data_IF_527994053373
#
_entry.id   IF_527994053373
#
_cell.length_a   1.000
_cell.length_b   1.000
_cell.length_c   1.000
_cell.angle_alpha   90.00
_cell.angle_beta   90.00
_cell.angle_gamma   90.00
#
_symmetry.space_group_name_H-M   'P 1'
#
loop_
_entity.id
_entity.type
_entity.pdbx_description
1 polymer ?
#
# COMPACT_ATOMS: atom_id res chain seq x y z
N UNK A 1 -10.71 70.22 12.74
CA UNK A 1 -10.82 68.96 13.26
C UNK A 1 -11.54 68.11 11.77
N UNK A 2 -12.66 67.99 11.22
CA UNK A 2 -13.22 67.40 9.97
C UNK A 2 -11.96 66.95 8.91
N UNK A 3 -11.13 67.56 8.65
CA UNK A 3 -10.23 67.12 7.83
C UNK A 3 -9.51 65.98 8.28
N UNK A 4 -9.03 65.65 9.83
CA UNK A 4 -8.46 64.25 10.15
C UNK A 4 -9.03 63.59 10.28
N UNK A 5 -10.28 63.28 10.27
CA UNK A 5 -11.35 62.60 10.49
C UNK A 5 -11.39 61.55 9.17
N UNK A 6 -11.43 62.21 8.19
CA UNK A 6 -11.07 61.43 6.54
C UNK A 6 -9.77 61.04 6.31
N UNK A 7 -8.70 61.45 6.77
CA UNK A 7 -7.50 60.96 6.83
C UNK A 7 -7.81 59.13 7.67
N UNK A 8 -7.99 59.95 8.76
CA UNK A 8 -7.95 58.13 9.12
C UNK A 8 -8.90 57.52 8.71
N UNK A 9 -10.22 57.98 8.13
CA UNK A 9 -10.97 56.74 7.55
C UNK A 9 -10.41 55.91 6.14
N UNK A 10 -9.82 56.73 5.62
CA UNK A 10 -8.88 56.44 4.39
C UNK A 10 -7.54 55.15 4.60
N UNK A 11 -7.07 55.72 6.01
CA UNK A 11 -6.00 54.56 6.01
C UNK A 11 -6.65 52.99 6.30
N UNK A 12 -8.11 53.55 7.37
CA UNK A 12 -8.49 51.92 7.38
C UNK A 12 -8.74 50.95 6.53
N UNK A 13 -9.21 51.62 5.95
CA UNK A 13 -9.55 51.14 4.31
C UNK A 13 -9.17 50.15 3.73
N UNK A 14 -7.50 50.89 2.88
CA UNK A 14 -6.15 50.34 2.92
C UNK A 14 -5.53 49.34 3.77
N UNK A 15 -5.80 49.01 5.02
CA UNK A 15 -5.66 47.72 5.90
C UNK A 15 -6.59 46.87 5.56
N UNK A 16 -7.49 46.95 5.14
CA UNK A 16 -8.69 45.68 5.19
C UNK A 16 -8.05 45.21 3.19
N UNK A 17 -6.89 45.59 3.11
CA UNK A 17 -7.18 44.72 2.01
C UNK A 17 -6.14 44.09 1.16
N UNK A 18 -5.17 43.51 2.11
CA UNK A 18 -4.55 42.84 2.43
C UNK A 18 -4.53 41.46 3.23
N UNK A 19 -5.35 41.19 3.20
CA UNK A 19 -5.71 39.76 3.85
C UNK A 19 -6.87 38.30 2.81
N UNK A 20 -6.44 38.44 2.05
CA UNK A 20 -7.05 37.01 0.93
C UNK A 20 -5.78 36.37 0.37
N UNK A 21 -4.94 35.94 1.30
CA UNK A 21 -3.95 35.05 0.89
C UNK A 21 -4.74 33.53 0.34
N UNK A 22 -5.19 33.75 -1.21
CA UNK A 22 -6.01 32.65 -2.00
C UNK A 22 -4.93 31.48 -1.24
N UNK A 23 -5.68 30.80 -0.86
CA UNK A 23 -4.62 29.17 -1.06
C UNK A 23 -4.31 28.97 -2.54
N UNK A 24 -3.14 28.84 -2.89
CA UNK A 24 -2.78 28.16 -4.23
C UNK A 24 -3.01 26.54 -3.84
N UNK A 25 -4.28 26.39 -4.64
CA UNK A 25 -4.53 24.74 -4.67
C UNK A 25 -3.49 24.32 -5.93
N UNK A 26 -2.60 23.77 -5.46
CA UNK A 26 -1.72 23.14 -6.65
C UNK A 26 -2.02 21.55 -6.49
N UNK A 27 -2.53 21.46 -7.66
CA UNK A 27 -3.24 19.97 -8.11
C UNK A 27 -2.02 19.85 -9.14
N UNK A 28 -1.84 18.38 -9.02
CA UNK A 28 -0.86 17.61 -9.69
C UNK A 28 -1.40 16.60 -10.97
N UNK A 29 -1.32 16.66 -11.98
CA UNK A 29 -2.05 15.90 -12.77
C UNK A 29 -1.19 14.62 -12.54
N UNK A 30 -1.87 13.26 -12.28
CA UNK A 30 -1.49 12.06 -12.43
C UNK A 30 -2.23 10.83 -13.48
N UNK A 31 -1.17 10.10 -14.33
CA UNK A 31 -1.98 9.50 -15.09
C UNK A 31 -2.04 7.98 -14.69
N UNK A 32 -2.95 7.50 -14.99
CA UNK A 32 -3.05 6.05 -14.55
C UNK A 32 -2.22 5.33 -15.55
N UNK A 33 -1.24 3.97 -14.50
CA UNK A 33 -0.37 3.72 -15.54
C UNK A 33 -0.67 1.96 -15.39
N UNK A 34 -0.55 1.24 -16.68
CA UNK A 34 -0.68 -0.24 -16.77
C UNK A 34 0.54 -0.94 -16.85
N UNK A 35 0.79 -1.67 -16.09
CA UNK A 35 2.28 -2.67 -15.68
C UNK A 35 1.54 -4.01 -15.97
N UNK A 36 2.25 -4.84 -16.41
CA UNK A 36 2.57 -6.04 -16.57
C UNK A 36 3.24 -6.76 -15.28
N UNK A 37 2.63 -7.24 -13.68
CA UNK A 37 3.65 -7.57 -12.84
C UNK A 37 4.13 -8.62 -13.03
N UNK A 38 5.41 -9.14 -12.38
CA UNK A 38 5.70 -10.50 -12.59
C UNK A 38 5.34 -11.53 -11.64
N UNK A 39 4.18 -11.91 -11.11
CA UNK A 39 3.78 -12.35 -10.40
C UNK A 39 2.47 -13.53 -10.32
N UNK A 40 2.96 -14.22 -11.92
CA UNK A 40 2.25 -15.58 -12.10
C UNK A 40 2.76 -16.53 -11.04
N UNK A 41 3.74 -16.55 -10.37
CA UNK A 41 3.68 -17.68 -9.78
C UNK A 41 3.28 -17.79 -8.14
N UNK A 42 2.82 -16.32 -8.01
CA UNK A 42 2.35 -16.11 -6.37
C UNK A 42 1.65 -16.72 -6.16
N UNK A 43 1.18 -17.15 -5.04
CA UNK A 43 0.18 -17.44 -4.33
C UNK A 43 -1.16 -16.41 -4.23
N UNK A 44 -2.26 -16.80 -4.86
CA UNK A 44 -3.21 -16.17 -4.94
C UNK A 44 -4.48 -16.61 -3.83
N UNK A 45 -5.03 -14.96 -3.31
CA UNK A 45 -6.19 -15.34 -2.29
C UNK A 45 -7.57 -15.20 -3.34
N UNK A 46 -8.53 -16.64 -3.28
CA UNK A 46 -9.74 -16.18 -4.08
C UNK A 46 -9.53 -16.80 -5.85
N UNK A 47 -10.40 -16.87 -6.33
CA UNK A 47 -10.41 -17.14 -7.71
C UNK A 47 -11.49 -16.07 -8.41
N UNK A 48 -11.08 -15.33 -9.53
CA UNK A 48 -12.04 -14.39 -10.23
C UNK A 48 -11.24 -13.63 -10.92
N UNK A 49 -11.76 -13.26 -12.23
CA UNK A 49 -11.25 -12.39 -13.20
C UNK A 49 -10.41 -11.18 -12.66
N UNK A 50 -10.37 -10.25 -11.84
CA UNK A 50 -9.83 -9.15 -11.77
C UNK A 50 -8.72 -9.55 -10.26
N UNK A 51 -7.58 -9.04 -10.94
CA UNK A 51 -6.48 -9.42 -9.57
C UNK A 51 -6.16 -8.10 -9.32
N UNK A 52 -5.94 -8.25 -7.91
CA UNK A 52 -5.51 -6.71 -7.02
C UNK A 52 -4.59 -7.39 -6.54
N UNK A 53 -3.74 -6.60 -6.62
CA UNK A 53 -2.23 -6.54 -5.60
C UNK A 53 -1.90 -5.77 -4.99
N UNK A 54 -1.43 -6.25 -3.70
CA UNK A 54 -1.14 -4.90 -2.72
C UNK A 54 0.14 -5.20 -2.39
N UNK A 55 1.65 -4.48 -2.62
CA UNK A 55 2.63 -4.02 -2.51
C UNK A 55 3.18 -3.14 -1.42
N UNK A 56 3.72 -3.85 -0.37
CA UNK A 56 3.41 -3.59 1.00
C UNK A 56 5.46 -3.51 2.17
N UNK A 57 5.34 -3.37 2.96
CA UNK A 57 6.87 -3.60 3.58
C UNK A 57 5.99 -3.88 5.52
N UNK A 58 6.26 -5.22 5.69
CA UNK A 58 6.08 -5.31 6.51
C UNK A 58 6.27 -4.43 8.27
N UNK A 59 6.80 -3.71 8.29
CA UNK A 59 7.66 -2.74 8.83
C UNK A 59 6.89 -1.09 8.61
N UNK A 60 5.61 -1.08 7.74
CA UNK A 60 5.35 0.04 7.25
C UNK A 60 3.80 -0.08 7.97
N UNK A 61 3.60 0.93 9.00
CA UNK A 61 2.50 1.28 9.75
C UNK A 61 1.22 1.03 8.81
N UNK A 62 1.19 2.28 7.99
CA UNK A 62 0.00 1.96 6.68
C UNK A 62 -0.24 0.72 5.95
N UNK A 63 0.76 0.07 5.71
CA UNK A 63 0.67 -1.35 5.51
C UNK A 63 -0.55 -1.97 6.20
N UNK A 64 0.19 -1.73 7.88
CA UNK A 64 -0.48 -2.72 8.77
C UNK A 64 -2.02 -2.55 8.50
N UNK A 65 -2.26 -0.75 8.91
CA UNK A 65 -3.67 -0.41 8.78
C UNK A 65 -4.46 -0.52 7.66
N UNK A 66 -3.72 -0.66 6.04
CA UNK A 66 -4.02 -1.57 4.97
C UNK A 66 -4.86 -3.14 5.36
N UNK A 67 -4.17 -3.66 5.71
CA UNK A 67 -4.23 -5.22 6.10
C UNK A 67 -5.73 -4.93 6.96
N UNK A 68 -5.30 -4.13 8.19
CA UNK A 68 -6.53 -4.33 8.85
C UNK A 68 -8.06 -3.67 8.49
N UNK A 69 -8.23 -2.94 7.47
CA UNK A 69 -9.23 -2.31 7.52
C UNK A 69 -9.52 -2.44 5.73
N UNK A 70 -8.76 -2.46 5.02
CA UNK A 70 -9.15 -2.47 3.66
C UNK A 70 -9.17 -4.04 2.92
N UNK A 71 -8.03 -4.66 3.33
CA UNK A 71 -8.28 -6.56 3.11
C UNK A 71 -9.82 -6.85 3.17
N UNK A 72 -10.13 -6.54 4.46
CA UNK A 72 -11.42 -7.62 4.63
C UNK A 72 -12.63 -7.02 3.71
N UNK A 73 -12.48 -5.78 3.60
CA UNK A 73 -13.58 -5.27 2.18
C UNK A 73 -13.31 -5.81 1.38
N UNK A 74 -12.15 -5.98 0.81
CA UNK A 74 -12.31 -6.72 -0.40
C UNK A 74 -12.30 -8.22 -0.55
N UNK A 75 -12.05 -8.69 0.65
CA UNK A 75 -12.31 -10.02 0.87
C UNK A 75 -14.13 -10.01 0.58
N UNK A 76 -14.91 -9.83 1.28
CA UNK A 76 -16.31 -9.54 1.10
C UNK A 76 -16.80 -8.61 0.17
N UNK A 77 -16.44 -7.85 -0.29
CA UNK A 77 -16.56 -7.28 -1.58
C UNK A 77 -16.69 -8.20 -2.90
N UNK A 78 -15.63 -8.64 -3.89
CA UNK A 78 -15.21 -9.43 -4.65
C UNK A 78 -14.23 -10.36 -4.68
N UNK A 79 -13.54 -11.26 -3.26
CA UNK A 79 -13.17 -12.57 -3.34
C UNK A 79 -14.06 -13.25 -3.12
N UNK A 80 -14.78 -13.39 -1.75
CA UNK A 80 -16.10 -14.19 -1.65
C UNK A 80 -17.12 -14.36 -2.94
N UNK A 81 -16.87 -13.60 -3.60
CA UNK A 81 -17.97 -14.00 -4.05
C UNK A 81 -17.12 -13.85 -5.96
N UNK A 82 -16.23 -14.36 -5.77
CA UNK A 82 -15.19 -15.04 -7.01
C UNK A 82 -15.32 -13.79 -8.14
N UNK A 83 -14.89 -12.81 -7.91
CA UNK A 83 -15.10 -11.57 -8.82
C UNK A 83 -13.60 -11.07 -8.81
N UNK A 84 -12.82 -11.51 -8.05
CA UNK A 84 -11.51 -10.92 -7.75
C UNK A 84 -10.24 -12.12 -7.11
N UNK A 85 -9.31 -11.99 -7.61
CA UNK A 85 -8.03 -12.94 -7.35
C UNK A 85 -7.35 -11.72 -6.10
N UNK A 86 -6.47 -11.57 -4.77
CA UNK A 86 -5.35 -11.32 -4.36
C UNK A 86 -4.46 -11.56 -4.13
N UNK A 87 -3.24 -11.07 -4.84
CA UNK A 87 -2.04 -11.16 -4.22
C UNK A 87 -0.93 -10.20 -3.58
N UNK A 88 -0.74 -10.50 -2.58
CA UNK A 88 0.40 -9.55 -1.39
C UNK A 88 1.78 -10.14 -1.78
N UNK A 89 2.76 -8.73 -2.71
CA UNK A 89 4.26 -8.78 -2.45
C UNK A 89 4.53 -8.33 -1.55
N UNK A 90 5.68 -8.52 -0.80
CA UNK A 90 6.35 -7.94 0.26
C UNK A 90 7.78 -7.64 -0.32
N UNK A 91 8.04 -6.03 0.17
CA UNK A 91 9.39 -5.32 0.16
C UNK A 91 10.00 -5.17 1.03
N UNK A 92 11.15 -4.73 0.64
CA UNK A 92 12.33 -4.27 2.14
C UNK A 92 12.73 -3.18 1.52
N UNK A 93 12.12 -2.15 2.62
CA UNK A 93 12.23 -0.85 2.39
C UNK A 93 12.68 -0.08 3.07
N UNK A 94 12.49 -0.46 4.40
CA UNK A 94 12.09 0.43 5.27
C UNK A 94 13.52 0.01 6.47
N UNK A 95 13.64 -1.43 6.71
CA UNK A 95 14.51 -1.90 7.78
C UNK A 95 15.22 -3.11 7.53
N UNK A 96 16.17 -3.60 8.67
CA UNK A 96 16.25 -5.18 9.08
C UNK A 96 14.87 -5.90 9.07
N UNK A 97 14.09 -5.49 10.21
CA UNK A 97 12.94 -6.64 10.20
C UNK A 97 12.10 -6.38 8.95
N UNK A 98 11.91 -5.86 8.13
CA UNK A 98 11.68 -5.66 6.49
C UNK A 98 12.37 -7.05 5.71
N UNK A 99 13.58 -7.05 5.99
CA UNK A 99 14.55 -8.19 5.46
C UNK A 99 14.03 -9.16 6.02
N UNK A 100 14.39 -9.69 7.23
CA UNK A 100 13.60 -10.87 8.03
C UNK A 100 12.29 -11.49 7.54
N UNK A 101 11.83 -10.62 7.53
CA UNK A 101 9.81 -10.74 7.47
C UNK A 101 9.82 -11.29 6.11
N UNK A 102 10.18 -10.16 4.98
CA UNK A 102 10.62 -10.52 3.40
C UNK A 102 10.55 -11.90 3.60
N UNK A 103 12.05 -12.12 3.95
CA UNK A 103 12.65 -14.05 3.55
C UNK A 103 11.33 -14.99 4.47
N UNK A 104 11.35 -14.42 5.72
CA UNK A 104 9.89 -15.34 6.54
C UNK A 104 8.69 -16.06 5.30
N UNK A 105 8.66 -14.90 4.14
CA UNK A 105 7.24 -14.52 3.82
C UNK A 105 7.10 -15.46 2.57
N UNK A 106 8.30 -15.67 2.08
CA UNK A 106 8.84 -16.42 0.62
C UNK A 106 9.09 -17.75 1.31
N UNK A 107 9.42 -18.25 2.59
CA UNK A 107 9.80 -19.27 3.04
C UNK A 107 8.15 -19.94 3.35
N UNK A 108 7.07 -18.76 3.74
CA UNK A 108 5.85 -19.79 4.39
C UNK A 108 4.84 -19.69 2.73
N UNK A 109 4.94 -18.88 1.84
CA UNK A 109 4.80 -19.10 0.46
C UNK A 109 4.76 -20.33 0.13
N UNK A 110 6.39 -21.13 -0.01
CA UNK A 110 6.96 -22.30 -0.37
C UNK A 110 6.58 -23.57 0.46
N UNK A 111 6.56 -23.42 1.72
CA UNK A 111 6.15 -24.19 2.56
C UNK A 111 4.57 -24.86 2.70
N UNK A 112 3.69 -23.52 3.25
CA UNK A 112 2.23 -23.72 3.52
C UNK A 112 1.57 -22.83 2.39
N UNK A 113 1.39 -23.20 1.00
CA UNK A 113 0.91 -22.18 0.43
C UNK A 113 -0.93 -22.41 0.64
N UNK A 114 -0.88 -22.85 1.03
CA UNK A 114 -2.81 -23.18 1.21
C UNK A 114 -3.09 -22.61 2.35
N UNK A 115 -2.41 -22.04 3.06
CA UNK A 115 -2.56 -21.28 4.79
C UNK A 115 -1.18 -20.18 4.42
N UNK A 116 -1.13 -20.03 3.58
CA UNK A 116 0.17 -18.46 3.40
C UNK A 116 -0.93 -17.01 3.68
N UNK A 117 -1.81 -16.88 3.35
CA UNK A 117 -2.11 -15.52 3.73
C UNK A 117 -3.21 -15.86 5.32
N UNK A 118 -2.86 -17.09 6.14
CA UNK A 118 -3.32 -17.12 7.52
C UNK A 118 -2.29 -16.24 7.90
N UNK A 119 -0.64 -17.05 7.43
CA UNK A 119 0.51 -16.48 8.09
C UNK A 119 0.93 -14.79 7.59
N UNK A 120 0.56 -14.58 6.48
CA UNK A 120 1.22 -13.04 6.14
C UNK A 120 0.60 -12.43 6.90
N UNK A 121 -1.06 -12.85 7.37
CA UNK A 121 -1.64 -11.67 8.56
C UNK A 121 -1.83 -11.34 9.91
N UNK A 122 -1.05 -13.18 10.26
CA UNK A 122 -0.81 -13.20 11.51
C UNK A 122 0.86 -11.74 11.70
N UNK A 123 1.70 -12.19 10.79
CA UNK A 123 2.90 -11.43 10.51
C UNK A 123 2.67 -10.04 10.51
N UNK A 124 1.49 -9.50 9.91
CA UNK A 124 1.23 -7.85 9.47
C UNK A 124 0.47 -7.56 11.08
N UNK A 125 -0.67 -8.25 11.51
CA UNK A 125 -1.26 -7.97 12.66
C UNK A 125 -0.03 -7.40 14.05
N UNK A 126 1.17 -8.33 13.77
CA UNK A 126 2.21 -8.20 14.84
C UNK A 126 3.11 -6.93 14.91
N UNK A 127 2.60 -6.51 13.68
CA UNK A 127 3.58 -5.25 13.25
C UNK A 127 3.37 -3.76 14.29
N UNK A 128 4.67 -3.10 14.77
CA UNK A 128 4.68 -2.15 15.53
C UNK A 128 4.71 -3.15 17.36
N UNK A 129 4.16 -4.70 17.55
CA UNK A 129 4.41 -4.95 18.53
C UNK A 129 6.02 -4.91 19.16
N UNK A 130 6.37 -5.09 20.44
CA UNK A 130 7.44 -5.66 20.91
C UNK A 130 7.93 -6.89 20.28
N UNK A 131 9.06 -6.72 19.94
CA UNK A 131 10.09 -7.98 19.44
C UNK A 131 9.85 -8.03 18.08
N UNK A 132 8.87 -7.41 17.55
CA UNK A 132 8.44 -7.55 16.03
C UNK A 132 9.06 -7.78 15.30
N UNK A 133 9.58 -8.75 14.33
CA UNK A 133 10.93 -9.01 13.07
C UNK A 133 11.75 -9.50 13.53
N UNK A 134 12.04 -10.22 14.96
CA UNK A 134 13.41 -11.05 15.11
C UNK A 134 12.53 -12.26 15.16
N UNK A 135 14.12 -13.23 15.49
CA UNK A 135 14.24 -14.51 15.14
C UNK A 135 12.85 -14.89 16.40
N UNK A 136 12.74 -14.18 17.72
CA UNK A 136 12.10 -15.03 18.56
C UNK A 136 10.47 -14.72 17.98
N UNK A 137 10.44 -13.38 17.28
CA UNK A 137 8.76 -12.92 16.40
C UNK A 137 8.91 -14.42 15.72
N UNK A 138 9.39 -14.85 14.82
CA UNK A 138 9.21 -15.89 13.80
C UNK A 138 9.66 -17.47 14.79
N UNK A 139 10.06 -17.45 15.54
CA UNK A 139 9.54 -18.55 16.32
C UNK A 139 8.34 -18.88 17.12
N UNK A 140 7.54 -17.54 17.29
CA UNK A 140 6.22 -17.13 17.78
C UNK A 140 5.00 -17.62 16.95
N UNK A 141 5.37 -17.47 15.34
CA UNK A 141 5.02 -17.55 14.42
C UNK A 141 5.06 -19.13 14.04
N UNK A 142 5.86 -19.51 14.04
CA UNK A 142 6.50 -20.81 13.66
C UNK A 142 5.29 -21.69 14.51
N UNK A 143 5.44 -21.81 15.71
CA UNK A 143 4.71 -21.93 17.21
C UNK A 143 3.10 -22.29 16.53
N UNK A 144 2.45 -21.51 16.51
CA UNK A 144 1.22 -20.58 16.25
C UNK A 144 0.79 -21.49 15.00
N UNK A 145 1.65 -21.56 14.03
CA UNK A 145 1.08 -22.54 12.70
C UNK A 145 1.71 -23.72 12.66
N UNK A 146 2.61 -24.15 13.55
CA UNK A 146 3.00 -25.21 13.34
C UNK A 146 3.92 -26.22 12.29
N UNK A 147 4.78 -24.75 12.27
CA UNK A 147 5.86 -24.72 11.04
C UNK A 147 7.75 -24.92 11.93
N UNK A 148 8.70 -25.31 11.09
CA UNK A 148 9.84 -25.30 11.47
C UNK A 148 10.11 -24.10 11.16
N UNK A 149 11.20 -23.64 12.39
CA UNK A 149 11.48 -22.77 12.77
C UNK A 149 12.82 -22.32 11.32
N UNK A 150 13.42 -23.54 10.96
CA UNK A 150 14.78 -23.45 10.55
C UNK A 150 14.59 -23.34 8.92
N UNK A 151 13.35 -24.03 8.70
CA UNK A 151 12.71 -23.90 7.54
C UNK A 151 12.59 -22.39 6.67
N UNK A 152 11.53 -21.60 7.73
CA UNK A 152 11.32 -20.47 7.98
C UNK A 152 12.32 -19.30 7.91
N UNK A 153 13.67 -19.40 8.52
CA UNK A 153 14.78 -18.82 8.68
C UNK A 153 15.79 -19.24 7.53
N UNK A 154 15.25 -20.35 6.36
CA UNK A 154 16.11 -20.70 5.42
C UNK A 154 16.83 -19.46 4.46
N UNK A 155 17.89 -19.33 4.16
CA UNK A 155 18.11 -17.49 3.34
C UNK A 155 17.76 -17.20 2.45
N UNK A 156 17.19 -17.11 1.68
CA UNK A 156 16.76 -16.16 0.40
C UNK A 156 16.11 -14.60 0.86
N UNK A 157 16.94 -14.10 1.66
CA UNK A 157 17.13 -12.83 1.91
C UNK A 157 17.34 -12.09 0.31
N UNK A 158 17.93 -12.47 -0.68
CA UNK A 158 18.53 -11.94 -1.94
C UNK A 158 17.26 -11.54 -2.91
N UNK A 159 16.13 -12.67 -2.66
CA UNK A 159 15.01 -12.43 -3.28
C UNK A 159 14.03 -10.93 -3.01
N UNK A 160 13.88 -11.20 -1.55
CA UNK A 160 13.08 -9.61 -1.13
C UNK A 160 13.82 -8.42 -1.52
N UNK A 161 15.20 -8.32 -1.52
CA UNK A 161 16.19 -7.53 -2.12
C UNK A 161 16.20 -7.29 -3.51
N UNK A 162 15.86 -7.67 -4.75
CA UNK A 162 15.71 -8.45 -5.74
C UNK A 162 14.28 -7.64 -6.42
N UNK A 163 13.70 -8.22 -5.48
CA UNK A 163 12.07 -7.89 -5.97
C UNK A 163 11.67 -6.36 -5.27
N UNK A 164 12.50 -5.57 -4.32
CA UNK A 164 12.57 -4.45 -4.09
C UNK A 164 13.27 -3.40 -5.23
N UNK A 165 14.07 -3.77 -5.45
CA UNK A 165 15.18 -3.39 -6.86
C UNK A 165 13.78 -3.02 -8.05
N UNK A 166 13.10 -4.44 -8.29
CA UNK A 166 12.66 -4.39 -9.65
C UNK A 166 11.14 -3.76 -9.91
N UNK A 167 10.62 -3.97 -8.21
CA UNK A 167 9.15 -2.97 -8.20
C UNK A 167 9.45 -1.58 -8.05
N UNK A 168 10.74 -0.99 -7.70
CA UNK A 168 11.18 0.62 -7.37
C UNK A 168 11.64 0.89 -8.40
N UNK A 169 12.06 0.46 -9.31
CA UNK A 169 12.44 0.87 -10.68
C UNK A 169 11.88 0.83 -11.82
N UNK A 170 10.87 -0.15 -11.78
CA UNK A 170 9.91 -0.66 -13.20
C UNK A 170 8.73 -0.76 -13.24
N UNK A 171 8.04 -0.84 -12.01
CA UNK A 171 6.50 -0.90 -11.69
C UNK A 171 6.06 0.17 -11.01
N UNK A 172 6.92 1.84 -10.64
CA UNK A 172 5.86 2.39 -10.18
C UNK A 172 6.41 2.84 -8.86
N UNK A 173 6.88 2.13 -7.79
CA UNK A 173 6.53 1.99 -6.47
C UNK A 173 7.78 2.95 -5.77
N UNK A 174 7.00 4.06 -5.55
CA UNK A 174 7.74 4.88 -4.93
C UNK A 174 7.41 5.21 -3.02
N UNK A 175 6.64 4.66 -2.83
CA UNK A 175 5.67 4.71 -1.10
C UNK A 175 5.39 2.80 -1.24
N UNK A 176 4.91 2.64 0.14
CA UNK A 176 4.17 1.82 0.43
C UNK A 176 2.96 1.91 1.55
N UNK A 177 1.99 1.69 1.76
CA UNK A 177 0.76 0.81 0.43
C UNK A 177 0.85 1.58 -0.65
N UNK A 178 1.23 0.49 -2.28
CA UNK A 178 1.36 0.53 -3.46
C UNK A 178 -0.29 -0.65 -4.03
N UNK A 179 -1.17 0.02 -4.46
CA UNK A 179 -2.12 -1.19 -4.78
C UNK A 179 -1.86 -1.02 -6.22
N UNK A 180 -2.44 -2.10 -6.90
CA UNK A 180 -2.66 -2.34 -8.74
C UNK A 180 -4.51 -3.16 -8.44
N UNK A 181 -4.75 -2.80 -9.56
CA UNK A 181 -6.39 -3.61 -9.65
C UNK A 181 -5.85 -3.80 -11.96
N UNK A 182 -5.93 -4.93 -11.90
CA UNK A 182 -6.16 -5.14 -13.46
C UNK A 182 -4.64 -4.83 -13.83
N UNK A 183 -3.55 -5.06 -13.10
CA UNK A 183 -2.13 -4.00 -13.29
C UNK A 183 -2.26 -2.41 -13.24
N UNK A 184 -3.04 -1.66 -13.31
CA UNK A 184 -3.13 -0.57 -13.19
C UNK A 184 -3.11 0.07 -11.90
N UNK A 185 -1.90 1.00 -11.45
CA UNK A 185 -1.48 1.44 -10.07
C UNK A 185 -2.75 2.68 -9.62
N UNK A 186 -2.74 1.99 -8.34
CA UNK A 186 -4.15 3.41 -7.79
C UNK A 186 -3.17 4.75 -7.57
N UNK A 187 -4.05 5.74 -7.15
CA UNK A 187 -3.89 6.70 -6.79
C UNK A 187 -3.62 6.79 -5.50
N UNK A 188 -4.67 6.35 -4.57
CA UNK A 188 -4.67 6.03 -3.66
C UNK A 188 -5.27 4.75 -3.10
N UNK A 189 -4.14 4.03 -2.37
CA UNK A 189 -4.26 2.70 -2.43
C UNK A 189 -5.10 2.30 -0.93
N UNK A 190 -6.12 2.92 -0.40
CA UNK A 190 -7.28 2.90 0.28
C UNK A 190 -8.75 2.86 -0.07
N UNK A 191 -8.51 3.16 -1.70
CA UNK A 191 -9.75 3.61 -2.55
C UNK A 191 -10.30 2.55 -2.94
N UNK A 192 -11.87 2.21 -2.23
CA UNK A 192 -12.00 0.78 -2.59
C UNK A 192 -13.07 1.18 -3.79
N UNK A 193 -13.38 2.39 -4.10
CA UNK A 193 -14.18 3.21 -4.85
C UNK A 193 -13.47 3.24 -6.35
N UNK A 194 -12.30 3.52 -6.17
CA UNK A 194 -11.07 3.63 -7.22
C UNK A 194 -10.63 2.04 -7.81
N UNK A 195 -10.45 1.60 -6.74
CA UNK A 195 -10.80 -0.27 -7.48
C UNK A 195 -12.16 -0.94 -8.09
N UNK A 196 -13.33 -0.34 -7.54
CA UNK A 196 -14.48 -1.15 -8.20
C UNK A 196 -14.43 0.29 -9.83
N UNK A 197 -13.70 1.46 -10.24
CA UNK A 197 -13.70 2.01 -10.87
C UNK A 197 -13.16 1.30 -12.09
N UNK A 198 -11.99 0.76 -11.88
CA UNK A 198 -10.84 0.15 -12.45
C UNK A 198 -11.84 -1.34 -12.91
N UNK A 199 -12.23 -2.11 -11.88
CA UNK A 199 -12.92 -3.15 -12.14
C UNK A 199 -13.92 -3.16 -13.39
N UNK A 200 -14.71 -2.06 -12.90
CA UNK A 200 -16.28 -1.80 -13.77
C UNK A 200 -15.77 -0.95 -15.76
N UNK A 201 -14.58 -0.76 -15.05
CA UNK A 201 -13.95 -0.41 -16.51
C UNK A 201 -14.05 1.68 -16.94
N UNK A 202 -14.70 2.03 -15.83
CA UNK A 202 -14.75 3.86 -15.70
C UNK A 202 -13.40 4.44 -15.76
N UNK A 203 -12.49 3.85 -14.97
CA UNK A 203 -10.85 4.27 -14.92
C UNK A 203 -10.31 2.58 -16.13
N UNK A 204 -9.19 3.83 -17.09
CA UNK A 204 -8.59 2.67 -17.54
C UNK A 204 -7.27 3.24 -17.98
N UNK A 205 -6.32 2.53 -18.15
CA UNK A 205 -5.09 2.97 -18.36
C UNK A 205 -4.85 3.73 -19.34
N UNK A 206 -3.85 5.10 -19.06
CA UNK A 206 -3.84 6.25 -19.96
C UNK A 206 -5.10 7.65 -19.72
N UNK A 207 -5.50 7.41 -18.64
CA UNK A 207 -6.70 8.53 -18.00
C UNK A 207 -6.07 9.33 -16.93
N UNK A 208 -6.41 10.20 -16.77
CA UNK A 208 -5.85 11.49 -15.96
C UNK A 208 -6.60 11.86 -14.95
N UNK A 209 -6.37 11.88 -13.46
CA UNK A 209 -7.27 12.68 -12.62
C UNK A 209 -5.91 14.03 -11.92
N UNK A 210 -6.73 14.66 -11.25
CA UNK A 210 -6.02 15.72 -10.46
C UNK A 210 -5.80 15.50 -9.17
N UNK A 211 -4.68 15.68 -8.70
CA UNK A 211 -4.46 14.93 -6.73
C UNK A 211 -3.99 16.18 -6.40
N UNK A 212 -3.85 16.67 -5.23
CA UNK A 212 -3.47 17.85 -4.70
C UNK A 212 -2.07 17.19 -4.67
N UNK A 213 -1.38 18.13 -4.71
CA UNK A 213 0.19 18.18 -4.38
C UNK A 213 0.76 18.13 -3.01
N UNK A 214 1.47 16.91 -2.20
CA UNK A 214 2.13 17.20 -0.99
C UNK A 214 2.94 17.90 -0.86
#
# INVERSE_FOLDING_TARGET
MKRFLFLLIGLIVILAACSQSEAVDTTKLYTYTKYELPLEDKVALGEGEHEIVFVFDYSCPWCKKWMEEVLPEIEERWIDKGEATFKGQPLVLLNEQSQLLANVDYNVERLIPDRYYEVQRAIGHDSGSDGFGTEAHVQKIASEFNLNVDELLENHVDIGIQNSRLFTRDFGVKYVPTVYVDGIQLVDAFSLEEMEHIMNGTIEAGDEVEVPED
#
